data_IF_193770400843
#
_entry.id   IF_193770400843
#
_cell.length_a   1.000
_cell.length_b   1.000
_cell.length_c   1.000
_cell.angle_alpha   90.00
_cell.angle_beta   90.00
_cell.angle_gamma   90.00
#
_symmetry.space_group_name_H-M   'P 1'
#
loop_
_entity.id
_entity.type
_entity.pdbx_description
1 polymer ?
#
# COMPACT_ATOMS: atom_id res chain seq x y z
N UNK A 1 -21.50 0.66 11.92
CA UNK A 1 -19.80 -0.10 12.46
C UNK A 1 -18.98 0.75 11.92
N UNK A 2 -17.85 0.28 12.49
CA UNK A 2 -16.61 0.53 12.22
C UNK A 2 -15.60 -0.21 11.05
N UNK A 3 -15.22 0.76 10.28
CA UNK A 3 -14.16 0.48 9.25
C UNK A 3 -13.10 -0.04 9.70
N UNK A 4 -12.87 -0.95 9.61
CA UNK A 4 -11.28 -1.98 9.87
C UNK A 4 -10.86 -1.65 8.67
N UNK A 5 -8.96 -0.94 9.07
CA UNK A 5 -8.46 -1.19 7.87
C UNK A 5 -7.05 -1.75 8.37
N UNK A 6 -5.98 -2.88 7.88
CA UNK A 6 -5.16 -3.59 8.57
C UNK A 6 -4.10 -3.67 7.49
N UNK A 7 -2.91 -3.37 8.62
CA UNK A 7 -1.57 -3.14 8.08
C UNK A 7 -0.06 -4.40 8.28
N UNK A 8 0.07 -4.49 7.65
CA UNK A 8 1.07 -6.00 8.09
C UNK A 8 2.99 -5.63 7.35
N UNK A 9 2.83 -4.64 6.32
CA UNK A 9 3.85 -4.27 6.02
C UNK A 9 4.10 -2.62 5.88
N UNK A 10 5.73 -2.19 5.98
CA UNK A 10 6.05 -0.71 6.47
C UNK A 10 6.81 -0.63 5.60
N UNK A 11 6.78 1.24 5.08
CA UNK A 11 7.45 2.01 4.13
C UNK A 11 9.02 2.03 4.17
N UNK A 12 9.74 2.05 5.71
CA UNK A 12 10.55 2.12 6.09
C UNK A 12 11.33 0.91 5.60
N UNK A 13 12.98 0.76 5.46
CA UNK A 13 13.51 0.10 4.73
C UNK A 13 14.01 -1.35 5.93
N UNK A 14 14.05 -0.87 7.44
CA UNK A 14 14.27 -1.95 8.06
C UNK A 14 13.19 -2.51 8.43
N UNK A 15 12.21 -2.80 7.84
CA UNK A 15 11.03 -3.81 8.64
C UNK A 15 10.74 -4.60 8.42
N UNK A 16 11.12 -5.88 7.26
CA UNK A 16 11.06 -6.88 7.20
C UNK A 16 12.43 -7.66 7.57
N UNK A 17 12.94 -8.83 7.88
CA UNK A 17 13.98 -9.41 7.76
C UNK A 17 14.86 -9.46 6.79
N UNK A 18 13.92 -9.93 4.98
CA UNK A 18 14.71 -9.31 3.91
C UNK A 18 15.13 -8.11 3.76
N UNK A 19 14.67 -7.60 4.72
CA UNK A 19 15.18 -5.79 4.49
C UNK A 19 16.43 -5.40 5.41
N UNK A 20 16.58 -6.41 7.03
CA UNK A 20 17.27 -5.98 7.92
C UNK A 20 16.40 -5.85 9.12
N UNK A 21 15.21 -5.93 8.97
CA UNK A 21 14.02 -5.60 10.16
C UNK A 21 14.09 -6.89 10.82
N UNK A 22 12.73 -6.81 11.65
CA UNK A 22 12.53 -7.64 12.73
C UNK A 22 11.47 -8.95 12.44
N UNK A 23 10.63 -8.25 11.41
CA UNK A 23 9.08 -8.92 11.47
C UNK A 23 9.76 -10.07 9.93
N UNK A 24 9.36 -10.97 10.51
CA UNK A 24 9.68 -12.17 9.06
C UNK A 24 8.66 -11.74 7.69
N UNK A 25 8.95 -11.90 6.83
CA UNK A 25 8.35 -11.84 5.81
C UNK A 25 7.42 -12.38 5.69
N UNK A 26 7.07 -13.85 6.02
CA UNK A 26 5.95 -14.18 5.74
C UNK A 26 4.94 -14.15 6.86
N UNK A 27 5.39 -13.35 8.16
CA UNK A 27 4.44 -13.23 9.29
C UNK A 27 3.58 -12.01 8.73
N UNK A 28 4.51 -11.25 8.18
CA UNK A 28 3.81 -9.56 7.54
C UNK A 28 2.76 -10.44 6.83
N UNK A 29 2.91 -11.19 5.47
CA UNK A 29 1.88 -11.99 5.28
C UNK A 29 0.64 -12.31 5.87
N UNK A 30 0.97 -13.06 6.79
CA UNK A 30 0.08 -13.97 7.46
C UNK A 30 -0.59 -13.14 8.18
N UNK A 31 -0.61 -11.28 8.63
CA UNK A 31 -1.40 -10.12 9.08
C UNK A 31 -2.40 -10.01 8.18
N UNK A 32 -2.31 -10.38 6.84
CA UNK A 32 -2.97 -9.67 5.52
C UNK A 32 -4.16 -11.01 5.64
N UNK A 33 -3.18 -12.23 5.67
CA UNK A 33 -4.47 -13.44 5.23
C UNK A 33 -5.38 -13.49 6.68
N UNK A 34 -5.09 -13.55 7.79
CA UNK A 34 -5.80 -13.16 9.34
C UNK A 34 -7.18 -12.44 9.14
N UNK A 35 -6.86 -11.31 8.64
CA UNK A 35 -8.15 -10.29 8.30
C UNK A 35 -8.81 -10.48 7.02
N UNK A 36 -8.01 -11.12 6.16
CA UNK A 36 -9.07 -11.87 4.44
C UNK A 36 -9.94 -12.61 5.59
N UNK A 37 -9.07 -14.16 6.24
CA UNK A 37 -10.08 -14.61 6.83
C UNK A 37 -11.16 -14.48 7.53
N UNK A 38 -11.37 -13.08 8.02
CA UNK A 38 -12.52 -12.61 8.90
C UNK A 38 -12.97 -11.46 8.09
N UNK A 39 -13.00 -11.68 6.59
CA UNK A 39 -13.87 -10.77 5.78
C UNK A 39 -13.07 -9.27 5.51
N UNK A 40 -12.19 -8.90 6.41
CA UNK A 40 -11.50 -7.42 6.19
C UNK A 40 -11.05 -7.31 4.37
N UNK A 41 -11.25 -6.31 3.79
CA UNK A 41 -10.97 -5.73 2.71
C UNK A 41 -10.11 -4.71 2.59
N UNK A 42 -9.73 -3.95 3.38
CA UNK A 42 -9.07 -2.50 3.43
C UNK A 42 -7.83 -2.95 3.76
N UNK A 43 -6.66 -2.36 3.01
CA UNK A 43 -5.60 -2.87 3.71
C UNK A 43 -4.32 -1.31 3.71
N UNK A 44 -3.86 -1.17 4.43
CA UNK A 44 -2.23 -0.51 4.08
C UNK A 44 -1.38 -1.32 3.50
N UNK A 45 -0.80 -0.95 2.58
CA UNK A 45 0.59 -1.08 2.05
C UNK A 45 1.33 -0.09 1.71
N UNK A 46 3.08 -0.65 1.57
CA UNK A 46 3.86 0.18 1.40
C UNK A 46 4.07 0.88 -0.45
N UNK A 47 3.21 2.14 -0.71
CA UNK A 47 3.43 2.42 -2.04
C UNK A 47 4.87 2.20 -2.49
N UNK A 48 6.01 1.94 -1.68
CA UNK A 48 7.16 2.70 -2.50
C UNK A 48 7.76 0.91 -2.70
N UNK A 49 6.84 0.12 -2.29
CA UNK A 49 7.45 -1.59 -2.95
C UNK A 49 6.29 -2.51 -3.24
N UNK A 50 6.49 -1.81 -4.61
CA UNK A 50 5.02 -2.52 -5.50
C UNK A 50 5.27 -3.95 -5.52
N UNK A 51 5.88 -4.96 -5.92
CA UNK A 51 5.83 -6.17 -5.95
C UNK A 51 5.75 -6.82 -4.57
N UNK A 52 5.90 -6.13 -3.17
CA UNK A 52 4.93 -6.33 -2.09
C UNK A 52 3.51 -6.19 -2.17
N UNK A 53 3.40 -5.21 -2.83
CA UNK A 53 1.94 -4.72 -2.89
C UNK A 53 0.93 -5.99 -3.67
N UNK A 54 1.63 -6.48 -4.52
CA UNK A 54 1.39 -7.33 -5.20
C UNK A 54 1.04 -8.87 -4.94
N UNK A 55 2.28 -9.29 -3.72
CA UNK A 55 2.54 -10.20 -2.91
C UNK A 55 1.30 -10.30 -2.20
N UNK A 56 1.37 -9.39 -1.24
CA UNK A 56 0.00 -9.03 -0.74
C UNK A 56 -1.66 -9.19 -1.25
N UNK A 57 -1.52 -8.50 -2.49
CA UNK A 57 -2.83 -9.09 -3.47
C UNK A 57 -2.77 -10.47 -3.77
N UNK A 58 -2.19 -11.25 -3.79
CA UNK A 58 -1.97 -12.38 -4.43
C UNK A 58 -2.50 -13.62 -3.33
N UNK A 59 -2.08 -13.26 -1.98
CA UNK A 59 -2.55 -13.90 -0.57
C UNK A 59 -3.59 -13.70 0.50
N UNK A 60 -4.27 -12.15 -0.24
CA UNK A 60 -5.31 -12.16 0.36
C UNK A 60 -6.51 -12.52 -0.89
N UNK A 61 -6.31 -12.43 -2.02
CA UNK A 61 -7.14 -12.99 -3.42
C UNK A 61 -7.17 -14.55 -3.13
N UNK A 62 -6.54 -15.13 -2.56
CA UNK A 62 -6.33 -16.95 -2.67
C UNK A 62 -7.75 -16.85 -1.43
N UNK A 63 -7.44 -15.79 -0.69
CA UNK A 63 -8.64 -16.45 0.08
C UNK A 63 -10.19 -15.71 0.08
N UNK A 64 -10.63 -15.65 -1.27
CA UNK A 64 -11.45 -15.04 -1.73
C UNK A 64 -11.93 -13.83 -1.44
N UNK A 65 -11.47 -12.44 -0.87
CA UNK A 65 -11.26 -11.58 -0.87
C UNK A 65 -10.60 -10.47 -2.30
N UNK A 66 -11.72 -9.14 -2.06
CA UNK A 66 -10.90 -8.45 -3.16
C UNK A 66 -10.90 -7.16 -2.23
N UNK A 67 -9.41 -7.24 -2.52
CA UNK A 67 -8.74 -5.60 -1.59
C UNK A 67 -9.11 -4.23 -2.39
N UNK A 68 -9.15 -3.62 -1.20
CA UNK A 68 -9.11 -2.33 -1.41
C UNK A 68 -7.43 -1.88 -1.02
N UNK A 69 -7.06 -0.85 -1.68
CA UNK A 69 -5.64 -1.01 -0.87
C UNK A 69 -5.28 1.02 -0.76
N UNK A 70 -4.72 1.29 0.25
CA UNK A 70 -4.56 2.11 1.13
C UNK A 70 -2.62 2.51 0.78
N UNK A 71 -2.11 3.19 0.03
CA UNK A 71 -0.67 3.00 -0.17
C UNK A 71 -0.15 4.18 0.28
N UNK A 72 0.71 4.77 1.25
CA UNK A 72 1.44 5.60 1.91
C UNK A 72 2.84 5.20 1.08
N UNK A 73 3.69 6.40 1.47
CA UNK A 73 5.29 6.10 0.86
C UNK A 73 5.56 6.58 -0.35
N UNK A 74 4.47 6.98 -1.16
CA UNK A 74 4.53 7.90 -2.75
C UNK A 74 5.34 9.60 -2.47
N UNK A 75 6.03 9.71 -3.66
CA UNK A 75 6.68 10.83 -3.70
C UNK A 75 7.92 10.66 -2.95
N UNK A 76 7.21 10.95 -1.85
CA UNK A 76 8.86 11.62 -1.15
C UNK A 76 9.75 10.37 -0.31
N UNK A 77 8.84 9.09 -0.70
CA UNK A 77 9.48 7.89 0.45
C UNK A 77 10.16 7.05 -1.37
N UNK A 78 9.96 7.61 -2.26
CA UNK A 78 10.73 7.10 -3.22
C UNK A 78 9.41 6.04 -3.86
N UNK A 79 7.94 6.18 -3.84
CA UNK A 79 7.80 5.34 -4.09
C UNK A 79 6.95 6.22 -5.60
N UNK A 80 6.85 5.39 -6.51
CA UNK A 80 6.19 5.93 -7.85
C UNK A 80 4.18 5.79 -7.84
N UNK A 81 3.62 6.74 -7.87
CA UNK A 81 1.73 6.58 -7.92
C UNK A 81 1.60 5.42 -9.02
N UNK A 82 2.56 5.48 -10.26
CA UNK A 82 1.80 4.57 -11.00
C UNK A 82 1.75 3.07 -11.18
N UNK A 83 3.62 2.69 -10.66
CA UNK A 83 3.93 1.52 -10.15
C UNK A 83 3.10 1.06 -9.13
N UNK A 84 3.33 1.32 -7.90
CA UNK A 84 1.64 1.21 -6.75
C UNK A 84 0.35 0.79 -7.31
N UNK A 85 -0.11 1.74 -8.15
CA UNK A 85 -1.72 2.17 -8.64
C UNK A 85 -1.30 0.84 -9.66
N UNK A 86 -0.39 0.31 -10.50
CA UNK A 86 -0.47 -0.81 -11.16
C UNK A 86 -0.20 -2.15 -10.64
N UNK A 87 0.16 -2.58 -9.22
CA UNK A 87 0.62 -3.43 -8.71
C UNK A 87 -0.68 -3.68 -8.05
N UNK A 88 -1.24 -3.14 -7.45
CA UNK A 88 -2.59 -3.14 -6.84
C UNK A 88 -4.18 -3.16 -7.51
N UNK A 89 -4.07 -2.48 -8.61
CA UNK A 89 -5.09 -3.00 -9.45
C UNK A 89 -6.40 -1.44 -9.29
N UNK A 90 -7.61 -1.85 -9.88
CA UNK A 90 -8.30 -1.13 -9.64
C UNK A 90 -9.01 -0.36 -8.36
N UNK A 91 -8.63 -1.11 -7.23
CA UNK A 91 -9.61 -0.24 -5.93
C UNK A 91 -7.84 0.11 -4.88
N UNK A 92 -7.18 0.72 -6.19
CA UNK A 92 -6.30 1.50 -5.75
C UNK A 92 -6.49 2.87 -4.75
N UNK A 93 -5.82 3.63 -3.61
CA UNK A 93 -6.07 4.68 -2.87
C UNK A 93 -4.71 5.06 -2.56
N UNK A 94 -3.95 5.70 -2.98
CA UNK A 94 -2.65 6.73 -3.21
C UNK A 94 -2.42 7.64 -1.89
N UNK A 95 -1.93 7.72 -0.69
CA UNK A 95 -1.67 8.49 0.09
C UNK A 95 -0.74 9.25 0.03
N UNK A 96 -0.77 10.54 -0.29
CA UNK A 96 0.90 11.48 -0.72
C UNK A 96 0.14 12.44 0.98
N UNK A 97 1.13 12.79 1.79
CA UNK A 97 1.18 14.04 2.72
C UNK A 97 2.16 14.79 2.28
N UNK A 98 3.75 14.77 2.44
CA UNK A 98 5.12 16.02 2.09
C UNK A 98 4.63 16.15 0.86
N UNK A 99 4.44 15.76 -0.05
CA UNK A 99 4.38 15.66 -1.68
C UNK A 99 3.42 16.90 -1.74
N UNK A 100 2.43 16.70 -1.26
CA UNK A 100 1.61 18.20 -1.10
C UNK A 100 1.79 19.30 0.06
N UNK A 101 2.02 19.41 0.80
CA UNK A 101 2.37 19.75 2.05
C UNK A 101 3.78 21.05 1.86
N UNK A 102 4.71 20.20 1.02
CA UNK A 102 5.50 20.53 0.85
C UNK A 102 5.49 21.06 -0.59
N UNK A 103 4.44 21.28 -1.60
CA UNK A 103 4.48 21.94 -2.84
C UNK A 103 4.09 23.65 -3.04
N UNK A 104 4.22 24.36 -3.79
CA UNK A 104 4.60 25.00 -4.03
C UNK A 104 3.16 25.89 -4.33
N UNK A 105 2.09 24.78 -5.13
CA UNK A 105 1.17 24.70 -5.96
C UNK A 105 0.34 22.78 -5.74
N UNK A 106 -0.25 23.40 -4.68
CA UNK A 106 -1.15 22.07 -4.68
C UNK A 106 -2.23 21.55 -5.54
N UNK A 107 -2.95 22.66 -6.19
CA UNK A 107 -3.60 22.37 -7.02
C UNK A 107 -2.81 21.47 -8.44
N UNK A 108 -1.57 21.75 -8.49
CA UNK A 108 -1.08 21.70 -9.72
C UNK A 108 -0.48 19.89 -9.62
N UNK A 109 0.18 19.80 -8.51
CA UNK A 109 0.50 18.70 -7.82
C UNK A 109 -0.44 17.35 -7.47
N UNK A 110 -1.83 18.00 -7.33
CA UNK A 110 -2.76 17.02 -7.10
C UNK A 110 -3.21 16.48 -8.51
N UNK A 111 -3.33 17.50 -9.52
CA UNK A 111 -3.56 17.40 -10.98
C UNK A 111 -2.72 16.25 -11.61
N UNK A 112 -1.43 16.28 -11.58
CA UNK A 112 -0.22 15.60 -11.58
C UNK A 112 -0.10 13.98 -11.19
N UNK A 113 -0.16 14.05 -9.65
CA UNK A 113 -0.36 12.82 -8.85
C UNK A 113 -1.57 11.83 -9.35
N UNK A 114 -2.72 12.68 -9.82
CA UNK A 114 -4.04 11.81 -10.57
C UNK A 114 -3.93 11.56 -11.60
N UNK A 115 -3.05 12.00 -12.04
CA UNK A 115 -2.88 11.35 -13.76
C UNK A 115 -2.11 10.27 -13.61
N UNK A 116 -1.58 9.64 -12.87
CA UNK A 116 -0.31 8.90 -12.49
C UNK A 116 -1.21 7.36 -12.26
N UNK A 117 -2.67 7.55 -11.77
CA UNK A 117 -3.30 6.27 -10.91
C UNK A 117 -4.54 5.47 -12.58
N UNK A 118 -3.98 5.79 -13.61
CA UNK A 118 -4.77 4.97 -14.66
C UNK A 118 -3.89 3.84 -15.36
#
# INVERSE_FOLDING_TARGET
GLKVIIGGRMTHPAYAVSEGGFITDEGALEMYRIGARVGIRDLVVPGNKPETIKQIKDVVEAEGVTPSFYAPGLITQGGAISDAAKAAGDRFHGIVGRGFTESKNIPHSAREYTSQIK
#
